data_IF_041276274358
#
_entry.id   IF_041276274358
#
_cell.length_a   1.000
_cell.length_b   1.000
_cell.length_c   1.000
_cell.angle_alpha   90.00
_cell.angle_beta   90.00
_cell.angle_gamma   90.00
#
_symmetry.space_group_name_H-M   'P 1'
#
loop_
_entity.id
_entity.type
_entity.pdbx_description
1 polymer ?
#
# COMPACT_ATOMS: atom_id res chain seq x y z
N UNK A 1 -18.13 -5.30 20.73
CA UNK A 1 -16.95 -6.06 20.13
C UNK A 1 -16.45 -6.12 18.54
N UNK A 2 -17.94 -6.22 17.90
CA UNK A 2 -17.86 -5.96 16.34
C UNK A 2 -16.69 -5.03 15.84
N UNK A 3 -17.10 -4.01 16.51
CA UNK A 3 -17.20 -2.48 16.41
C UNK A 3 -15.12 -2.26 16.37
N UNK A 4 -14.81 -3.22 17.82
CA UNK A 4 -13.50 -2.89 17.84
C UNK A 4 -12.66 -3.45 16.90
N UNK A 5 -12.79 -4.80 16.94
CA UNK A 5 -12.59 -5.55 15.19
C UNK A 5 -12.28 -5.31 14.09
N UNK A 6 -13.98 -4.59 13.72
CA UNK A 6 -13.41 -3.89 13.02
C UNK A 6 -12.69 -2.23 12.52
N UNK A 7 -12.47 -1.54 13.16
CA UNK A 7 -11.62 -0.87 13.51
C UNK A 7 -10.00 -1.47 13.80
N UNK A 8 -9.79 -2.27 14.65
CA UNK A 8 -8.41 -3.20 14.13
C UNK A 8 -7.70 -4.00 13.04
N UNK A 9 -8.68 -4.16 12.22
CA UNK A 9 -8.63 -4.11 11.22
C UNK A 9 -8.31 -3.61 9.99
N UNK A 10 -9.52 -2.63 10.18
CA UNK A 10 -9.37 -1.25 9.04
C UNK A 10 -7.43 -0.65 9.64
N UNK A 11 -7.15 -0.69 10.72
CA UNK A 11 -6.00 -0.58 11.23
C UNK A 11 -5.03 -0.59 10.20
N UNK A 12 -4.98 -1.94 10.73
CA UNK A 12 -3.80 -3.04 10.09
C UNK A 12 -3.95 -3.04 9.15
N UNK A 13 -4.94 -3.62 8.06
CA UNK A 13 -5.55 -3.14 6.81
C UNK A 13 -4.24 -1.64 6.16
N UNK A 14 -4.81 -0.44 6.51
CA UNK A 14 -4.21 0.50 6.00
C UNK A 14 -2.91 1.06 6.33
N UNK A 15 -2.08 0.29 7.46
CA UNK A 15 -0.62 0.14 7.44
C UNK A 15 -0.10 -1.26 7.02
N UNK A 16 -0.48 -1.79 6.79
CA UNK A 16 0.06 -2.94 5.54
C UNK A 16 0.20 -2.51 4.53
N UNK A 17 -0.93 -1.91 3.69
CA UNK A 17 -0.88 -1.66 2.59
C UNK A 17 0.11 -0.39 2.20
N UNK A 18 0.37 0.98 3.42
CA UNK A 18 1.47 1.72 2.92
C UNK A 18 2.98 1.10 3.23
N UNK A 19 3.15 0.36 4.52
CA UNK A 19 4.42 -0.37 4.22
C UNK A 19 4.59 -1.04 2.82
N UNK A 20 3.99 -1.82 2.12
CA UNK A 20 4.07 -2.37 1.36
C UNK A 20 4.55 -1.59 0.35
N UNK A 21 3.57 -0.49 0.09
CA UNK A 21 3.61 0.63 -1.48
C UNK A 21 5.46 1.32 -1.12
N UNK A 22 5.21 1.45 0.50
CA UNK A 22 6.78 2.35 0.22
C UNK A 22 7.73 1.34 0.34
N UNK A 23 7.65 0.07 0.50
CA UNK A 23 9.11 -1.11 0.71
C UNK A 23 9.06 -1.30 -1.00
N UNK A 24 7.98 -1.09 -1.99
CA UNK A 24 7.85 -1.91 -3.17
C UNK A 24 8.79 -0.81 -3.70
N UNK A 25 8.24 1.13 -3.12
CA UNK A 25 8.09 1.82 -4.17
C UNK A 25 9.89 2.28 -4.16
N UNK A 26 10.03 2.24 -2.82
CA UNK A 26 11.57 2.38 -2.19
C UNK A 26 12.62 1.25 -3.17
N UNK A 27 12.31 -0.06 -3.31
CA UNK A 27 12.85 -1.04 -4.14
C UNK A 27 12.78 -0.78 -5.85
N UNK A 28 11.92 -0.42 -6.39
CA UNK A 28 11.94 0.04 -7.59
C UNK A 28 12.90 1.19 -7.71
N UNK A 29 13.25 2.18 -6.70
CA UNK A 29 13.61 3.30 -7.09
C UNK A 29 15.23 3.12 -6.95
N UNK A 30 15.69 2.34 -6.27
CA UNK A 30 17.10 1.81 -6.23
C UNK A 30 17.28 0.98 -7.77
N UNK A 31 16.37 -0.03 -7.98
CA UNK A 31 16.51 -0.19 -9.47
C UNK A 31 16.59 0.83 -10.90
N UNK A 32 16.15 2.11 -10.71
CA UNK A 32 16.65 2.75 -11.49
C UNK A 32 15.04 3.09 -12.44
N UNK A 33 14.24 2.69 -11.13
CA UNK A 33 12.75 2.68 -12.44
C UNK A 33 12.28 4.02 -12.15
N UNK A 34 12.18 4.74 -13.07
CA UNK A 34 11.15 6.20 -12.99
C UNK A 34 10.34 6.65 -12.41
N UNK A 35 10.06 7.73 -11.15
CA UNK A 35 9.42 7.72 -10.20
C UNK A 35 8.28 8.08 -11.41
N UNK A 36 8.10 8.07 -12.24
CA UNK A 36 6.57 8.23 -13.29
C UNK A 36 5.95 6.66 -13.39
N UNK A 37 7.00 5.77 -13.54
CA UNK A 37 6.35 4.60 -13.66
C UNK A 37 5.94 3.94 -12.36
N UNK A 38 6.81 3.99 -10.83
CA UNK A 38 6.90 3.82 -9.97
C UNK A 38 5.37 4.74 -9.34
N UNK A 39 4.45 5.55 -9.26
CA UNK A 39 3.64 6.52 -9.30
C UNK A 39 1.81 5.98 -10.39
N UNK A 40 2.73 5.44 -11.68
CA UNK A 40 1.19 4.83 -12.01
C UNK A 40 0.76 3.21 -11.79
N UNK A 41 2.07 2.25 -11.57
CA UNK A 41 2.13 0.95 -11.15
C UNK A 41 1.62 0.71 -9.85
N UNK A 42 2.74 1.20 -9.00
CA UNK A 42 3.25 1.04 -7.66
C UNK A 42 2.36 1.76 -6.64
N UNK A 43 2.08 2.59 -6.61
CA UNK A 43 1.42 3.14 -6.39
C UNK A 43 0.10 3.50 -6.36
N UNK A 44 -0.59 3.66 -7.36
CA UNK A 44 -1.68 3.71 -8.01
C UNK A 44 -2.70 2.19 -7.69
N UNK A 45 -2.03 1.24 -7.49
CA UNK A 45 -2.39 -0.39 -6.94
C UNK A 45 -2.39 -0.27 -5.84
N UNK A 46 -1.14 0.70 -5.24
CA UNK A 46 -1.33 0.39 -3.63
C UNK A 46 -2.81 1.11 -2.52
N UNK A 47 -3.11 2.22 -3.67
CA UNK A 47 -4.05 2.53 -2.67
C UNK A 47 -5.64 2.04 -3.36
N UNK A 48 -5.73 1.10 -4.05
CA UNK A 48 -7.08 0.19 -3.91
C UNK A 48 -6.83 -0.88 -3.54
N UNK A 49 -5.33 -1.39 -2.90
CA UNK A 49 -5.45 -2.70 -2.09
C UNK A 49 -6.23 -2.67 -1.24
N UNK A 50 -6.51 -1.80 -0.10
CA UNK A 50 -7.83 -2.33 0.66
C UNK A 50 -8.94 -2.24 0.21
N UNK A 51 -9.12 -2.13 -0.36
CA UNK A 51 -10.75 -2.02 -1.03
C UNK A 51 -10.68 -3.38 -1.80
N UNK A 52 -9.72 -4.38 -2.68
CA UNK A 52 -9.89 -5.38 -2.90
C UNK A 52 -10.14 -6.68 -1.96
N UNK A 53 -10.06 -6.06 -0.44
CA UNK A 53 -10.22 -7.44 0.21
C UNK A 53 -12.41 -7.12 1.06
#
# INVERSE_FOLDING_TARGET
MEVVWLLVSLVILYFGAEWLVSGASSFAARLGVSPLIIGLTIVSMGTSAPELV
#
